data_IF_724458290334
#
_entry.id   IF_724458290334
#
_cell.length_a   1.000
_cell.length_b   1.000
_cell.length_c   1.000
_cell.angle_alpha   90.00
_cell.angle_beta   90.00
_cell.angle_gamma   90.00
#
_symmetry.space_group_name_H-M   'P 1'
#
loop_
_entity.id
_entity.type
_entity.pdbx_description
1 polymer ?
#
# COMPACT_ATOMS: atom_id res chain seq x y z
N UNK A 1 -7.74 -6.21 -3.74
CA UNK A 1 -8.44 -6.94 -2.27
C UNK A 1 -8.22 -8.48 -2.05
N UNK A 2 -9.32 -8.73 -2.59
CA UNK A 2 -9.52 -9.55 -3.00
C UNK A 2 -8.67 -10.99 -3.28
N UNK A 3 -7.39 -10.43 -3.80
CA UNK A 3 -6.86 -11.24 -4.48
C UNK A 3 -5.67 -11.24 -2.89
N UNK A 4 -5.40 -10.91 -1.50
CA UNK A 4 -4.47 -10.46 -0.92
C UNK A 4 -5.24 -12.17 0.12
N UNK A 5 -6.62 -12.17 0.01
CA UNK A 5 -7.27 -13.32 0.54
C UNK A 5 -7.43 -14.41 -0.02
N UNK A 6 -7.23 -14.41 -1.02
CA UNK A 6 -7.19 -15.50 -1.93
C UNK A 6 -5.94 -16.34 -1.98
N UNK A 7 -4.49 -15.66 -1.73
CA UNK A 7 -3.42 -15.89 -1.58
C UNK A 7 -2.49 -16.03 -0.70
N UNK A 8 -3.37 -15.74 0.73
CA UNK A 8 -2.94 -15.98 1.59
C UNK A 8 -1.57 -16.98 1.88
N UNK A 9 -1.35 -17.53 1.49
CA UNK A 9 -0.19 -18.79 1.70
C UNK A 9 1.26 -18.25 0.90
N UNK A 10 1.36 -17.02 -0.08
CA UNK A 10 2.17 -16.47 -0.54
C UNK A 10 2.43 -15.42 0.08
N UNK A 11 1.73 -14.58 1.38
CA UNK A 11 2.45 -13.80 2.11
C UNK A 11 1.07 -12.67 2.65
N UNK A 12 1.32 -12.41 3.76
CA UNK A 12 0.03 -11.51 4.62
C UNK A 12 0.76 -10.13 4.65
N UNK A 13 1.46 -9.80 3.66
CA UNK A 13 2.14 -8.65 3.99
C UNK A 13 1.35 -7.60 2.61
N UNK A 14 0.78 -6.41 2.92
CA UNK A 14 0.65 -5.67 2.01
C UNK A 14 1.28 -4.16 1.88
N UNK A 15 2.00 -3.62 1.14
CA UNK A 15 2.80 -2.20 1.41
C UNK A 15 1.46 -1.23 0.65
N UNK A 16 1.12 0.25 0.97
CA UNK A 16 0.20 1.14 0.31
C UNK A 16 0.14 2.70 1.05
N UNK A 17 -0.24 3.48 0.62
CA UNK A 17 0.33 4.42 1.18
C UNK A 17 -1.09 5.23 2.02
N UNK A 18 -0.49 6.10 3.11
CA UNK A 18 -1.61 6.93 4.13
C UNK A 18 -2.54 7.98 3.21
N UNK A 19 -2.63 8.45 1.77
CA UNK A 19 -2.63 9.39 1.19
C UNK A 19 -3.48 8.81 -0.38
N UNK A 20 -3.92 7.22 -0.10
CA UNK A 20 -5.05 6.74 -0.86
C UNK A 20 -6.29 6.96 -1.09
N UNK A 21 -7.01 6.76 -1.88
CA UNK A 21 -8.40 7.04 -2.45
C UNK A 21 -8.96 6.01 -0.98
N UNK A 22 -9.71 6.78 -0.06
CA UNK A 22 -11.07 6.07 1.15
C UNK A 22 -11.00 4.65 1.11
N UNK A 23 -11.53 4.10 -0.07
CA UNK A 23 -11.98 2.80 -0.84
C UNK A 23 -10.60 2.00 -0.32
N UNK A 24 -9.53 2.50 -0.88
CA UNK A 24 -8.54 1.37 -0.33
C UNK A 24 -7.98 1.36 1.11
N UNK A 25 -7.77 2.85 1.81
CA UNK A 25 -7.68 2.83 2.91
C UNK A 25 -8.21 1.95 3.94
N UNK A 26 -9.56 2.32 3.58
CA UNK A 26 -10.77 1.19 4.64
C UNK A 26 -10.22 0.01 4.37
N UNK A 27 -10.37 -0.60 2.91
CA UNK A 27 -10.13 -1.89 3.50
C UNK A 27 -8.94 -2.76 3.62
N UNK A 28 -7.44 -1.46 3.63
CA UNK A 28 -6.49 -2.24 3.77
C UNK A 28 -6.71 -2.56 5.57
N UNK A 29 -7.07 -1.16 6.27
CA UNK A 29 -7.94 -1.60 8.23
C UNK A 29 -8.21 -2.62 8.33
N UNK A 30 -9.20 -3.05 7.26
CA UNK A 30 -10.58 -4.46 7.09
C UNK A 30 -9.68 -5.61 7.41
N UNK A 31 -8.38 -5.59 6.24
CA UNK A 31 -7.29 -6.53 6.19
C UNK A 31 -6.21 -6.44 7.39
N UNK A 32 -5.82 -5.37 8.45
CA UNK A 32 -5.51 -5.39 9.50
C UNK A 32 -6.15 -5.96 10.63
N UNK A 33 -7.24 -5.82 10.29
CA UNK A 33 -8.12 -6.51 11.36
C UNK A 33 -8.37 -8.09 11.28
N UNK A 34 -8.32 -8.60 10.13
CA UNK A 34 -7.92 -10.33 9.69
C UNK A 34 -6.76 -10.41 9.74
N UNK A 35 -5.74 -9.91 10.51
CA UNK A 35 -4.86 -10.62 10.65
C UNK A 35 -3.15 -10.16 9.44
N UNK A 36 -3.39 -9.68 8.42
CA UNK A 36 -2.60 -8.77 8.20
C UNK A 36 -1.64 -7.70 8.42
N UNK A 37 -0.20 -7.95 7.68
CA UNK A 37 0.35 -7.09 7.91
C UNK A 37 0.44 -5.91 6.43
N UNK A 38 -0.14 -4.86 7.58
CA UNK A 38 0.25 -3.21 6.21
C UNK A 38 1.29 -2.31 6.72
N UNK A 39 2.28 -2.21 5.60
CA UNK A 39 3.32 -1.37 5.54
C UNK A 39 2.74 0.32 5.12
N UNK A 40 2.44 1.31 5.99
CA UNK A 40 1.69 2.21 5.79
C UNK A 40 2.81 3.30 4.86
N UNK A 41 3.10 3.79 3.70
CA UNK A 41 3.80 4.90 3.60
C UNK A 41 3.55 5.87 3.49
N UNK A 42 4.28 7.15 3.56
CA UNK A 42 4.03 8.20 4.43
C UNK A 42 4.62 8.80 3.23
N UNK A 43 3.79 9.80 2.37
CA UNK A 43 4.26 10.63 1.25
C UNK A 43 5.46 11.73 1.97
N UNK A 44 6.61 11.93 0.88
CA UNK A 44 7.17 13.14 1.55
C UNK A 44 6.40 14.90 0.64
N UNK A 45 6.75 15.60 1.43
CA UNK A 45 6.33 17.01 1.28
C UNK A 45 5.74 17.32 -0.08
N UNK A 46 6.16 16.89 -1.28
CA UNK A 46 5.42 16.97 -2.18
C UNK A 46 4.66 15.81 -2.79
N UNK A 47 3.80 15.44 -1.94
CA UNK A 47 3.07 14.28 -1.78
C UNK A 47 3.55 12.86 -2.85
N UNK A 48 5.08 12.64 -2.80
CA UNK A 48 5.65 11.72 -3.36
C UNK A 48 6.11 10.78 -2.71
N UNK A 49 5.73 9.47 -3.01
CA UNK A 49 6.51 7.97 -2.55
C UNK A 49 7.84 7.93 -3.63
N UNK A 50 9.07 7.21 -3.09
CA UNK A 50 10.18 7.50 -3.78
C UNK A 50 10.42 5.91 -3.98
N UNK A 51 11.03 5.41 -5.01
CA UNK A 51 11.38 4.05 -5.30
C UNK A 51 12.16 3.31 -4.13
N UNK A 52 12.87 4.08 -3.45
CA UNK A 52 13.45 3.87 -2.41
C UNK A 52 12.76 3.55 -1.05
N UNK A 53 11.76 4.34 -0.70
CA UNK A 53 10.75 4.22 1.00
C UNK A 53 10.15 3.07 0.06
N UNK A 54 9.69 2.77 -1.44
CA UNK A 54 9.41 1.35 -1.90
C UNK A 54 10.06 -0.06 -1.56
N UNK A 55 11.13 0.03 -2.21
CA UNK A 55 12.00 -0.96 -2.06
C UNK A 55 12.36 -1.24 -0.35
N UNK A 56 12.47 -0.41 0.54
CA UNK A 56 12.86 -0.53 1.93
C UNK A 56 11.52 -1.09 2.71
N UNK A 57 10.37 -0.89 1.62
CA UNK A 57 9.19 -1.34 2.58
C UNK A 57 8.83 -2.93 2.11
N UNK A 58 9.29 -3.49 0.96
CA UNK A 58 9.10 -4.56 0.37
C UNK A 58 10.01 -5.23 1.08
N UNK A 59 9.21 -6.89 1.35
CA UNK A 59 9.66 -8.41 2.04
C UNK A 59 9.67 -8.78 1.36
N UNK A 60 10.10 -10.16 1.58
CA UNK A 60 9.86 -11.84 0.86
C UNK A 60 8.43 -12.30 0.77
N UNK A 61 7.93 -11.85 1.98
CA UNK A 61 6.61 -12.39 2.29
C UNK A 61 5.68 -11.21 1.66
N UNK A 62 6.04 -9.94 0.70
CA UNK A 62 5.30 -8.85 0.39
C UNK A 62 4.35 -9.77 -0.61
N UNK A 63 2.97 -9.77 -0.45
CA UNK A 63 2.23 -10.30 -1.43
C UNK A 63 1.39 -9.61 -2.52
N UNK A 64 1.47 -8.16 -1.75
CA UNK A 64 0.74 -6.86 -2.37
C UNK A 64 1.72 -5.77 -2.56
N UNK A 65 1.62 -4.95 -3.51
CA UNK A 65 1.64 -3.41 -3.58
C UNK A 65 0.85 -2.48 -4.35
N UNK A 66 0.03 -1.39 -3.52
CA UNK A 66 -1.20 -0.94 -4.35
C UNK A 66 -0.91 0.73 -3.59
N UNK A 67 -0.58 1.26 -4.80
CA UNK A 67 0.20 2.71 -4.83
C UNK A 67 -0.86 3.28 -5.63
N UNK A 68 -1.68 4.56 -6.04
CA UNK A 68 -2.48 5.22 -6.62
C UNK A 68 -1.15 6.06 -7.77
N UNK A 69 -1.43 5.83 -8.71
CA UNK A 69 -0.52 6.35 -9.78
C UNK A 69 -0.58 7.76 -9.89
N UNK A 70 -1.83 8.31 -9.86
CA UNK A 70 -1.77 9.86 -9.74
C UNK A 70 -2.56 10.54 -8.42
N UNK A 71 -1.95 11.08 -7.18
CA UNK A 71 -3.13 10.99 -6.58
C UNK A 71 -3.99 12.39 -6.53
N UNK A 72 -5.08 12.09 -6.99
CA UNK A 72 -5.96 12.93 -7.05
C UNK A 72 -6.77 13.91 -6.26
N UNK A 73 -5.81 14.23 -5.10
CA UNK A 73 -6.01 15.53 -3.82
C UNK A 73 -4.97 16.51 -4.50
N UNK A 74 -3.39 15.89 -4.82
CA UNK A 74 -2.43 16.92 -5.17
C UNK A 74 -1.67 16.88 -6.60
N UNK A 75 -2.55 15.90 -7.27
CA UNK A 75 -2.20 16.00 -8.65
C UNK A 75 -0.48 15.50 -8.84
N UNK A 76 -0.45 14.73 -7.85
CA UNK A 76 1.33 13.97 -7.73
C UNK A 76 1.22 12.99 -8.90
N UNK A 77 2.16 12.77 -9.58
CA UNK A 77 2.55 11.55 -10.15
C UNK A 77 3.11 10.58 -10.04
N UNK A 78 3.27 9.68 -9.80
CA UNK A 78 4.08 8.32 -9.04
C UNK A 78 4.18 7.47 -10.32
N UNK A 79 5.95 7.52 -10.42
CA UNK A 79 6.20 6.47 -11.80
C UNK A 79 7.15 5.70 -10.84
#
# INVERSE_FOLDING_TARGET
IGFMRANRERGMHLVTSSIEHKAVVDTAKALESEGFEITWLTPGRDGRITPEQLRAAMRDDTALVSLMAVNNELGSIHD
#
